data_IF_045532745830
#
_entry.id   IF_045532745830
#
_cell.length_a   1.000
_cell.length_b   1.000
_cell.length_c   1.000
_cell.angle_alpha   90.00
_cell.angle_beta   90.00
_cell.angle_gamma   90.00
#
_symmetry.space_group_name_H-M   'P 1'
#
loop_
_entity.id
_entity.type
_entity.pdbx_description
1 polymer ?
#
# COMPACT_ATOMS: atom_id res chain seq x y z
N UNK A 1 -34.88 -88.53 -16.44
CA UNK A 1 -33.77 -89.50 -15.38
C UNK A 1 -32.92 -88.18 -16.35
N UNK A 2 -32.42 -87.34 -15.10
CA UNK A 2 -31.44 -86.41 -15.53
C UNK A 2 -31.20 -85.84 -14.18
N UNK A 3 -29.65 -86.32 -13.55
CA UNK A 3 -28.88 -85.78 -12.00
C UNK A 3 -29.17 -84.46 -12.22
N UNK A 4 -29.23 -83.84 -11.11
CA UNK A 4 -28.76 -82.43 -10.97
C UNK A 4 -27.81 -82.52 -9.33
N UNK A 5 -26.31 -82.34 -10.14
CA UNK A 5 -25.37 -82.31 -9.11
C UNK A 5 -25.81 -80.91 -8.73
N UNK A 6 -25.44 -80.98 -7.26
CA UNK A 6 -25.17 -79.64 -6.57
C UNK A 6 -23.58 -79.74 -6.61
N UNK A 7 -23.25 -77.95 -6.38
CA UNK A 7 -22.25 -77.25 -6.14
C UNK A 7 -22.56 -76.50 -4.77
N UNK A 8 -21.69 -76.69 -4.66
CA UNK A 8 -21.65 -76.21 -2.82
C UNK A 8 -20.81 -75.06 -3.01
N UNK A 9 -21.19 -73.56 -2.96
CA UNK A 9 -20.50 -72.49 -2.82
C UNK A 9 -19.67 -71.97 -1.75
N UNK A 10 -18.58 -72.12 -1.18
CA UNK A 10 -17.82 -71.67 0.16
C UNK A 10 -18.23 -69.93 0.14
N UNK A 11 -18.25 -69.59 0.97
CA UNK A 11 -18.09 -67.93 0.85
C UNK A 11 -16.78 -67.72 1.32
N UNK A 12 -16.39 -66.65 0.80
CA UNK A 12 -15.24 -65.85 0.14
C UNK A 12 -15.03 -64.36 1.46
N UNK A 13 -14.87 -64.80 2.51
CA UNK A 13 -14.52 -63.34 3.69
C UNK A 13 -13.13 -63.05 2.87
N UNK A 14 -14.10 -61.16 2.49
CA UNK A 14 -13.01 -60.51 2.31
C UNK A 14 -12.17 -60.25 3.39
N UNK A 15 -10.76 -59.83 3.21
CA UNK A 15 -9.69 -59.54 4.21
C UNK A 15 -9.37 -58.64 3.41
N UNK A 16 -9.66 -57.71 2.87
CA UNK A 16 -8.32 -56.28 3.15
C UNK A 16 -8.99 -54.99 3.79
N UNK A 17 -8.26 -54.85 5.09
CA UNK A 17 -8.39 -53.47 5.65
C UNK A 17 -7.32 -53.05 5.35
N UNK A 18 -7.41 -51.95 4.42
CA UNK A 18 -7.02 -50.66 4.05
C UNK A 18 -7.54 -49.70 5.11
N UNK A 19 -6.53 -49.84 6.09
CA UNK A 19 -6.84 -48.14 6.66
C UNK A 19 -6.62 -47.42 5.51
N UNK A 20 -7.05 -46.54 5.38
CA UNK A 20 -7.43 -45.70 4.60
C UNK A 20 -6.65 -44.80 5.97
N UNK A 21 -5.43 -44.36 5.62
CA UNK A 21 -4.38 -43.03 6.79
C UNK A 21 -5.43 -41.97 6.42
N UNK A 22 -6.35 -41.54 7.04
CA UNK A 22 -6.28 -39.83 7.28
C UNK A 22 -5.30 -39.68 7.38
N UNK A 23 -4.52 -39.14 6.11
CA UNK A 23 -3.35 -37.81 6.00
C UNK A 23 -4.02 -36.62 7.17
N UNK A 24 -3.41 -36.77 8.47
CA UNK A 24 -3.82 -36.02 9.49
C UNK A 24 -3.24 -34.57 8.81
N UNK A 25 -4.08 -33.88 8.51
CA UNK A 25 -3.54 -32.37 7.73
C UNK A 25 -3.55 -31.40 9.19
N UNK A 26 -2.51 -31.03 9.56
CA UNK A 26 -2.50 -30.39 10.70
C UNK A 26 -3.50 -29.66 10.76
N UNK A 27 -4.21 -29.33 11.87
CA UNK A 27 -5.29 -28.42 12.37
C UNK A 27 -4.39 -27.32 11.87
N UNK A 28 -5.13 -26.44 11.40
CA UNK A 28 -4.37 -24.79 10.72
C UNK A 28 -4.56 -24.03 12.32
N UNK A 29 -3.58 -24.24 12.74
CA UNK A 29 -2.99 -23.07 14.24
C UNK A 29 -4.15 -21.52 13.84
N UNK A 30 -5.11 -21.37 14.61
CA UNK A 30 -5.62 -20.22 14.69
C UNK A 30 -4.59 -19.15 14.95
N UNK A 31 -4.29 -18.51 13.69
CA UNK A 31 -3.49 -17.07 14.23
C UNK A 31 -4.40 -16.20 15.39
N UNK A 32 -3.30 -16.35 16.58
CA UNK A 32 -4.00 -15.22 17.46
C UNK A 32 -4.72 -14.06 17.06
N UNK A 33 -5.66 -13.64 17.46
CA UNK A 33 -6.02 -11.96 17.08
C UNK A 33 -5.32 -10.91 17.79
N UNK A 34 -3.90 -11.25 18.26
CA UNK A 34 -3.18 -10.06 18.43
C UNK A 34 -2.59 -10.11 16.76
N UNK A 35 -2.03 -11.24 16.73
CA UNK A 35 -1.21 -11.16 15.44
C UNK A 35 -2.09 -10.77 14.09
N UNK A 36 -3.10 -11.05 13.95
CA UNK A 36 -4.11 -10.62 13.10
C UNK A 36 -4.45 -9.05 13.00
N UNK A 37 -4.71 -8.23 14.27
CA UNK A 37 -4.59 -7.06 14.26
C UNK A 37 -3.02 -6.37 13.88
N UNK A 38 -1.87 -6.95 14.62
CA UNK A 38 -0.67 -6.22 14.16
C UNK A 38 -0.65 -6.30 12.36
N UNK A 39 -0.58 -7.38 12.00
CA UNK A 39 -0.83 -7.30 10.17
C UNK A 39 -1.28 -6.39 9.72
N UNK A 40 -2.82 -6.14 9.97
CA UNK A 40 -3.62 -4.54 9.69
C UNK A 40 -2.84 -3.50 9.73
N UNK A 41 -1.81 -3.51 10.56
CA UNK A 41 -1.10 -1.70 10.53
C UNK A 41 0.36 -2.17 9.18
N UNK A 42 0.88 -1.03 8.94
CA UNK A 42 1.74 -0.54 8.32
C UNK A 42 2.16 0.86 9.40
N UNK A 43 3.41 0.66 10.04
CA UNK A 43 4.12 1.51 10.90
C UNK A 43 5.32 1.87 10.40
N UNK A 44 5.42 3.19 11.02
CA UNK A 44 6.34 4.13 10.79
C UNK A 44 7.71 3.87 11.56
N UNK A 45 8.83 4.12 11.30
CA UNK A 45 9.61 4.30 12.21
C UNK A 45 10.54 5.81 12.31
N UNK A 46 10.76 5.59 14.11
CA UNK A 46 11.29 6.91 14.37
C UNK A 46 12.81 7.38 13.79
N UNK A 47 13.76 6.44 13.84
CA UNK A 47 14.97 6.76 13.09
C UNK A 47 15.88 6.34 12.13
N UNK A 48 17.21 5.91 12.07
CA UNK A 48 18.09 5.50 11.24
C UNK A 48 18.44 4.05 11.52
N UNK A 49 18.38 3.54 12.92
CA UNK A 49 17.89 2.36 13.66
C UNK A 49 16.98 1.90 14.16
N UNK A 50 16.71 1.03 14.71
CA UNK A 50 15.75 0.55 15.90
C UNK A 50 16.41 0.54 17.35
N UNK A 51 15.16 1.43 17.76
CA UNK A 51 15.68 1.52 19.59
C UNK A 51 15.16 0.50 20.48
N UNK A 52 15.60 0.13 21.74
CA UNK A 52 14.84 -0.84 22.18
C UNK A 52 13.85 -1.01 22.58
N UNK A 53 13.13 0.52 22.39
CA UNK A 53 11.02 0.47 22.43
C UNK A 53 10.92 -0.08 21.22
N UNK A 54 11.73 0.43 20.39
CA UNK A 54 10.66 0.01 18.95
C UNK A 54 10.93 -1.13 18.41
N UNK A 55 12.16 -2.29 18.88
CA UNK A 55 12.21 -3.67 19.06
C UNK A 55 11.04 -4.20 20.04
N UNK A 56 10.72 -3.47 20.56
CA UNK A 56 10.22 -4.48 22.12
C UNK A 56 8.27 -4.28 21.39
N UNK A 57 7.86 -2.99 20.76
CA UNK A 57 6.52 -2.90 20.14
C UNK A 57 6.48 -3.60 18.93
N UNK A 58 7.54 -3.18 17.85
CA UNK A 58 7.97 -4.33 16.71
C UNK A 58 7.27 -5.69 17.13
N UNK A 59 8.10 -6.39 18.25
CA UNK A 59 7.63 -7.70 18.20
C UNK A 59 6.34 -8.28 19.09
N UNK A 60 5.64 -6.91 19.96
CA UNK A 60 4.68 -7.05 20.51
C UNK A 60 3.39 -7.07 19.41
N UNK A 61 3.62 -6.18 18.09
CA UNK A 61 2.45 -6.00 17.13
C UNK A 61 2.61 -6.80 16.47
N UNK A 62 3.79 -7.10 15.82
CA UNK A 62 4.10 -7.97 14.25
C UNK A 62 3.64 -7.01 13.48
N UNK A 63 3.60 -5.91 12.79
CA UNK A 63 3.19 -5.08 11.96
C UNK A 63 2.99 -5.93 10.48
N UNK A 64 2.09 -5.86 9.54
CA UNK A 64 2.03 -5.97 8.13
C UNK A 64 3.14 -5.45 7.25
N UNK A 65 3.38 -4.22 7.54
CA UNK A 65 4.52 -3.82 7.02
C UNK A 65 5.31 -2.31 7.72
N UNK A 66 6.12 -1.94 7.45
CA UNK A 66 6.72 -0.63 8.12
C UNK A 66 7.43 0.31 6.73
N UNK A 67 7.20 1.61 7.25
CA UNK A 67 7.32 2.45 6.11
C UNK A 67 8.07 3.68 6.44
N UNK A 68 9.25 4.04 5.69
CA UNK A 68 10.41 4.86 5.56
C UNK A 68 9.90 6.09 5.31
N UNK A 69 10.82 7.03 6.18
CA UNK A 69 10.77 8.65 5.16
C UNK A 69 12.14 8.81 5.11
N UNK A 70 12.66 10.54 4.92
CA UNK A 70 13.83 10.47 4.96
C UNK A 70 14.91 10.50 6.30
N UNK A 71 14.00 10.93 7.15
CA UNK A 71 14.46 10.74 8.91
C UNK A 71 15.11 9.53 8.82
N UNK A 72 14.48 8.56 8.14
CA UNK A 72 15.23 6.97 8.44
C UNK A 72 16.35 6.62 7.62
N UNK A 73 16.83 7.61 6.43
CA UNK A 73 17.68 7.19 5.26
C UNK A 73 18.42 8.87 5.51
N UNK A 74 19.97 7.75 5.97
CA UNK A 74 21.21 8.55 6.00
C UNK A 74 22.41 7.79 4.49
N UNK A 75 22.15 6.64 4.69
CA UNK A 75 22.83 5.80 3.21
C UNK A 75 22.44 4.44 2.79
N UNK A 76 22.34 4.41 1.54
CA UNK A 76 21.81 3.19 0.90
C UNK A 76 21.76 1.69 1.97
N UNK A 77 23.26 1.62 2.32
CA UNK A 77 23.28 0.43 3.13
C UNK A 77 22.79 0.14 4.84
N UNK A 78 22.40 1.72 5.07
CA UNK A 78 21.87 1.57 6.57
C UNK A 78 20.26 1.37 6.19
N UNK A 79 19.99 2.35 5.24
CA UNK A 79 18.52 1.98 5.44
C UNK A 79 17.72 0.52 4.64
N UNK A 80 18.40 -0.10 4.00
CA UNK A 80 18.34 -1.95 3.62
C UNK A 80 18.59 -2.63 4.72
N UNK A 81 19.93 -2.44 5.96
CA UNK A 81 20.15 -3.13 7.02
C UNK A 81 18.66 -2.79 7.91
N UNK A 82 18.10 -1.46 8.26
CA UNK A 82 17.12 -1.27 8.97
C UNK A 82 15.90 -2.07 9.11
N UNK A 83 15.56 -2.26 7.71
CA UNK A 83 14.28 -2.52 6.77
C UNK A 83 14.57 -3.96 7.06
N UNK A 84 15.96 -4.71 6.97
CA UNK A 84 16.13 -6.10 7.12
C UNK A 84 16.03 -6.74 8.63
N UNK A 85 16.62 -5.88 9.48
CA UNK A 85 16.26 -5.95 11.04
C UNK A 85 14.93 -5.96 11.04
N UNK A 86 14.01 -4.98 10.82
CA UNK A 86 12.91 -5.01 11.21
C UNK A 86 12.04 -6.06 10.72
N UNK A 87 12.59 -6.51 9.55
CA UNK A 87 11.80 -7.74 8.85
C UNK A 87 11.95 -8.95 9.49
N UNK A 88 13.09 -9.21 10.28
CA UNK A 88 13.37 -10.58 11.34
C UNK A 88 12.66 -10.29 12.18
N UNK A 89 11.98 -9.22 12.91
CA UNK A 89 11.12 -9.20 14.29
C UNK A 89 10.23 -10.08 13.80
N UNK A 90 9.42 -9.66 12.86
CA UNK A 90 8.41 -10.40 12.23
C UNK A 90 8.30 -11.76 12.01
N UNK A 91 6.90 -12.20 12.18
CA UNK A 91 6.72 -13.83 11.86
C UNK A 91 6.86 -13.85 10.35
N UNK A 92 6.15 -13.25 9.75
CA UNK A 92 6.07 -13.34 7.93
C UNK A 92 6.25 -12.01 7.45
N UNK A 93 7.20 -11.80 6.34
CA UNK A 93 7.45 -10.66 5.42
C UNK A 93 6.70 -9.71 5.62
N UNK A 94 7.49 -8.24 5.97
CA UNK A 94 7.32 -7.19 5.61
C UNK A 94 6.72 -6.96 4.73
N UNK A 95 5.67 -5.77 3.95
CA UNK A 95 5.41 -4.63 3.08
C UNK A 95 6.63 -3.85 4.21
N UNK A 96 7.13 -3.31 2.64
CA UNK A 96 8.48 -2.53 3.17
C UNK A 96 8.03 -1.12 2.38
N UNK A 97 7.38 -0.37 2.69
CA UNK A 97 7.20 0.93 2.08
C UNK A 97 7.96 2.00 1.95
N UNK A 98 7.89 3.40 0.85
CA UNK A 98 8.53 4.38 0.84
C UNK A 98 7.55 4.65 -0.53
N UNK A 99 6.87 6.74 -0.23
CA UNK A 99 6.88 7.79 -0.22
C UNK A 99 7.95 8.12 -1.91
N UNK A 100 7.82 7.52 -3.20
CA UNK A 100 8.43 7.69 -4.36
C UNK A 100 8.12 7.85 -5.33
N UNK A 101 7.56 9.16 -4.97
CA UNK A 101 6.92 9.66 -6.89
C UNK A 101 7.59 10.11 -7.94
N UNK A 102 8.34 10.84 -7.52
CA UNK A 102 9.63 11.47 -7.69
C UNK A 102 9.58 12.98 -7.48
N UNK A 103 9.94 14.15 -8.00
CA UNK A 103 9.93 15.58 -7.40
C UNK A 103 9.44 15.95 -6.37
N UNK A 104 8.57 16.63 -6.01
CA UNK A 104 8.25 16.65 -4.53
C UNK A 104 8.31 15.58 -3.24
N UNK A 105 7.83 14.44 -3.94
CA UNK A 105 7.66 12.81 -2.89
C UNK A 105 8.86 12.38 -3.83
N UNK A 106 9.90 12.49 -3.30
CA UNK A 106 10.82 11.64 -2.96
C UNK A 106 11.67 11.73 -2.01
N UNK A 107 11.50 10.38 -1.40
CA UNK A 107 12.35 10.06 0.35
C UNK A 107 13.74 9.39 0.15
N UNK A 108 14.46 9.93 -1.72
CA UNK A 108 15.76 9.13 -1.69
C UNK A 108 16.46 10.07 -2.10
N UNK A 109 15.67 11.18 -2.39
CA UNK A 109 16.62 12.16 -2.93
C UNK A 109 18.05 12.79 -2.40
N UNK A 110 18.30 12.28 -0.78
CA UNK A 110 19.08 12.47 -0.35
C UNK A 110 20.71 11.63 -0.68
N UNK A 111 20.51 10.35 -0.85
CA UNK A 111 20.98 9.36 -1.07
C UNK A 111 20.83 8.73 -2.02
N UNK A 112 20.31 9.04 -3.38
CA UNK A 112 19.73 8.60 -4.85
C UNK A 112 19.51 10.08 -5.27
N UNK A 113 20.30 10.25 -7.24
CA UNK A 113 19.75 11.59 -7.21
C UNK A 113 18.56 11.88 -7.37
N UNK A 114 18.33 13.07 -7.29
CA UNK A 114 16.61 13.57 -7.51
C UNK A 114 15.64 12.87 -8.37
N UNK A 115 14.74 12.23 -8.33
CA UNK A 115 14.24 11.81 -10.01
C UNK A 115 13.16 13.07 -9.88
N UNK A 116 13.14 12.93 -10.97
CA UNK A 116 11.80 14.23 -11.66
C UNK A 116 10.60 13.86 -11.38
N UNK A 117 9.97 15.00 -11.34
CA UNK A 117 8.57 14.79 -11.29
C UNK A 117 7.28 14.51 -11.51
N UNK A 118 6.65 13.26 -11.68
CA UNK A 118 5.44 12.98 -12.29
C UNK A 118 4.70 13.98 -13.80
N UNK A 119 4.32 15.24 -13.28
CA UNK A 119 4.10 16.61 -14.03
C UNK A 119 5.18 16.89 -15.55
N UNK A 120 6.59 17.13 -14.81
CA UNK A 120 7.34 16.95 -15.77
C UNK A 120 7.80 15.92 -16.87
N UNK A 121 8.21 14.38 -16.14
CA UNK A 121 8.04 13.67 -17.13
C UNK A 121 7.21 13.65 -18.00
N UNK A 122 5.43 13.52 -17.85
CA UNK A 122 4.59 13.79 -18.80
C UNK A 122 4.53 15.35 -19.50
N UNK A 123 5.37 16.01 -19.33
CA UNK A 123 5.03 17.37 -19.79
C UNK A 123 6.19 16.71 -21.18
N UNK A 124 6.94 15.45 -21.53
CA UNK A 124 7.95 15.41 -22.55
C UNK A 124 7.08 14.67 -23.57
N UNK A 125 6.22 13.89 -23.40
CA UNK A 125 5.01 13.86 -24.21
C UNK A 125 5.50 12.28 -24.56
N UNK A 126 6.44 11.74 -23.84
CA UNK A 126 7.44 10.46 -24.62
C UNK A 126 7.04 9.40 -23.86
N UNK A 127 6.27 8.38 -24.25
CA UNK A 127 5.81 7.48 -23.41
C UNK A 127 6.96 6.10 -23.18
N UNK A 128 7.87 6.06 -23.54
CA UNK A 128 9.20 5.22 -23.13
C UNK A 128 9.50 6.14 -22.07
N UNK A 129 9.80 7.27 -21.79
CA UNK A 129 9.91 7.79 -20.52
C UNK A 129 9.25 7.62 -19.58
N UNK A 130 7.80 7.47 -19.92
CA UNK A 130 6.94 7.21 -18.75
C UNK A 130 7.24 5.93 -17.79
N UNK A 131 7.44 4.89 -19.07
CA UNK A 131 7.64 3.77 -18.44
C UNK A 131 9.06 3.77 -17.68
N UNK A 132 10.25 4.30 -17.94
CA UNK A 132 11.53 4.45 -17.99
C UNK A 132 11.69 5.40 -16.60
N UNK A 133 10.52 6.39 -15.95
CA UNK A 133 10.15 6.97 -14.50
C UNK A 133 9.71 5.62 -13.42
N UNK A 134 9.13 5.16 -13.93
CA UNK A 134 8.71 3.87 -13.07
C UNK A 134 9.54 2.71 -12.96
N UNK A 135 10.35 2.74 -13.81
CA UNK A 135 11.58 1.32 -13.78
C UNK A 135 12.61 2.15 -13.06
N UNK A 136 13.00 3.88 -12.92
CA UNK A 136 13.92 4.07 -12.53
C UNK A 136 13.74 4.23 -10.47
N UNK A 137 12.19 4.60 -10.76
CA UNK A 137 11.89 4.62 -9.03
C UNK A 137 11.92 2.96 -8.42
N UNK A 138 11.00 1.89 -9.29
CA UNK A 138 11.63 0.75 -8.83
C UNK A 138 12.95 0.43 -8.55
N UNK A 139 13.68 0.76 -9.47
CA UNK A 139 15.35 0.13 -9.24
C UNK A 139 16.07 0.89 -8.11
N UNK A 140 15.49 2.03 -7.68
CA UNK A 140 15.97 3.11 -6.58
C UNK A 140 15.72 2.63 -5.22
N UNK A 141 14.16 2.36 -5.04
CA UNK A 141 13.56 1.87 -3.73
C UNK A 141 14.03 0.48 -3.83
N UNK A 142 13.98 -0.71 -4.85
CA UNK A 142 14.69 -1.95 -4.46
C UNK A 142 15.55 -1.55 -3.95
N UNK A 143 16.42 -0.93 -4.26
CA UNK A 143 18.13 -0.81 -4.38
C UNK A 143 18.40 -0.95 -2.33
N UNK A 144 17.62 0.31 -1.87
CA UNK A 144 17.33 0.50 -0.87
C UNK A 144 16.59 -0.98 0.05
N UNK A 145 15.78 -1.71 -0.38
CA UNK A 145 15.06 -2.90 0.73
C UNK A 145 14.10 -2.52 0.47
N UNK A 146 13.48 -1.69 -0.07
CA UNK A 146 11.82 -1.71 -0.41
C UNK A 146 11.13 -2.54 -1.17
N UNK A 147 10.05 -2.77 -1.32
CA UNK A 147 9.59 -4.15 -1.71
C UNK A 147 7.73 -3.36 -2.62
N UNK A 148 7.20 -2.18 -1.72
CA UNK A 148 6.55 -1.46 -1.95
C UNK A 148 6.67 -0.07 -2.33
N UNK A 149 6.36 0.74 -2.94
CA UNK A 149 6.03 2.04 -3.59
C UNK A 149 4.58 2.63 -3.49
N UNK A 150 4.77 3.81 -2.99
CA UNK A 150 3.12 4.37 -2.66
C UNK A 150 3.12 5.56 -3.96
N UNK A 151 2.90 4.84 -5.50
CA UNK A 151 3.11 5.64 -6.70
C UNK A 151 2.43 4.40 -7.55
N UNK A 152 2.08 4.64 -8.55
CA UNK A 152 1.47 6.46 -9.24
C UNK A 152 0.25 6.93 -8.32
N UNK A 153 0.51 8.79 -8.38
CA UNK A 153 -0.37 9.33 -8.23
C UNK A 153 -1.45 9.12 -9.32
N UNK A 154 -2.75 8.59 -9.38
CA UNK A 154 -3.85 8.96 -10.11
C UNK A 154 -4.71 10.54 -10.17
N UNK A 155 -4.81 10.85 -9.46
CA UNK A 155 -5.40 12.10 -8.95
C UNK A 155 -5.28 13.01 -10.26
N UNK A 156 -6.51 13.93 -10.91
CA UNK A 156 -6.14 15.00 -11.49
C UNK A 156 -5.52 16.40 -11.51
N UNK A 157 -5.04 16.63 -12.32
CA UNK A 157 -3.85 18.25 -11.64
C UNK A 157 -5.25 18.98 -11.94
N UNK A 158 -6.35 19.63 -11.55
CA UNK A 158 -7.52 20.26 -11.53
C UNK A 158 -6.65 21.63 -10.75
N UNK A 159 -7.53 22.73 -11.20
CA UNK A 159 -7.21 24.04 -11.13
C UNK A 159 -7.36 24.13 -9.10
N UNK A 160 -8.44 23.42 -8.81
CA UNK A 160 -9.04 23.50 -7.18
C UNK A 160 -7.57 22.87 -6.48
N UNK A 161 -6.62 21.76 -6.89
CA UNK A 161 -6.40 21.01 -5.97
C UNK A 161 -4.79 21.60 -6.81
N UNK A 162 -4.29 22.61 -7.46
CA UNK A 162 -3.09 23.08 -8.08
C UNK A 162 -2.38 23.43 -6.86
N UNK A 163 -2.48 23.90 -5.86
CA UNK A 163 -1.38 24.19 -5.00
C UNK A 163 -1.06 22.98 -3.70
N UNK A 164 -2.45 22.14 -3.83
CA UNK A 164 -1.68 20.76 -2.99
C UNK A 164 -1.02 19.94 -3.78
N UNK A 165 -1.69 19.34 -4.67
CA UNK A 165 -1.08 18.30 -5.75
C UNK A 165 0.50 18.74 -6.35
N UNK A 166 0.38 20.00 -7.12
CA UNK A 166 1.14 20.78 -7.81
C UNK A 166 1.94 19.70 -8.77
N UNK A 167 3.10 19.31 -8.96
CA UNK A 167 3.92 18.66 -9.45
C UNK A 167 3.68 17.54 -9.62
N UNK A 168 2.61 16.66 -8.65
CA UNK A 168 2.34 15.34 -8.17
C UNK A 168 1.05 15.00 -9.32
N UNK A 169 0.70 15.58 -9.58
CA UNK A 169 -0.50 14.95 -10.79
C UNK A 169 -0.28 15.71 -11.86
N UNK A 170 -0.18 14.97 -12.99
CA UNK A 170 0.37 14.67 -14.56
C UNK A 170 -0.61 15.68 -15.17
N UNK A 171 -1.66 15.44 -14.94
CA UNK A 171 -3.01 16.39 -16.13
C UNK A 171 -4.28 16.19 -15.68
N UNK A 172 -5.18 17.60 -16.05
CA UNK A 172 -6.34 17.57 -15.51
C UNK A 172 -7.85 16.68 -15.83
N UNK A 173 -7.15 16.43 -17.35
CA UNK A 173 -7.70 15.59 -18.25
C UNK A 173 -7.76 13.93 -18.04
N UNK A 174 -8.63 12.63 -17.61
CA UNK A 174 -8.42 11.26 -17.10
C UNK A 174 -7.90 10.32 -18.12
N UNK A 175 -8.06 10.50 -19.40
CA UNK A 175 -7.15 9.77 -20.60
C UNK A 175 -5.51 10.35 -20.49
N UNK A 176 -4.79 10.96 -20.07
CA UNK A 176 -3.57 11.87 -19.70
C UNK A 176 -2.91 10.93 -18.69
N UNK A 177 -3.84 11.16 -17.45
CA UNK A 177 -3.20 10.43 -16.79
C UNK A 177 -3.10 8.92 -16.22
N UNK A 178 -4.49 8.28 -17.12
CA UNK A 178 -4.53 6.58 -17.52
C UNK A 178 -3.10 6.38 -18.33
N UNK A 179 -2.97 7.58 -19.73
CA UNK A 179 -1.81 7.39 -20.49
C UNK A 179 -0.22 6.85 -19.54
N UNK A 180 -0.41 7.90 -18.76
CA UNK A 180 1.01 8.15 -18.03
C UNK A 180 1.34 7.01 -16.92
N UNK A 181 -0.03 6.87 -16.57
CA UNK A 181 -0.05 5.23 -15.28
C UNK A 181 0.07 4.23 -15.68
N UNK A 182 -0.69 3.75 -16.66
CA UNK A 182 0.14 2.54 -17.53
C UNK A 182 1.48 2.16 -17.53
N UNK A 183 2.03 3.26 -18.27
CA UNK A 183 3.58 2.52 -18.55
C UNK A 183 4.32 3.08 -17.50
N UNK A 184 3.97 3.95 -16.53
CA UNK A 184 4.40 3.79 -15.30
C UNK A 184 4.50 2.44 -14.27
N UNK A 185 3.32 2.25 -14.23
CA UNK A 185 3.07 1.04 -13.77
C UNK A 185 4.05 -0.24 -14.24
N UNK A 186 3.80 -0.19 -15.89
CA UNK A 186 4.83 -1.14 -16.31
C UNK A 186 5.75 -1.08 -16.04
N UNK A 187 6.66 0.07 -16.05
CA UNK A 187 7.75 0.35 -15.48
C UNK A 187 8.31 -0.44 -14.02
N UNK A 188 7.05 -0.05 -13.12
CA UNK A 188 7.49 -1.18 -11.85
C UNK A 188 7.69 -2.85 -12.09
N UNK A 189 6.73 -3.09 -12.81
CA UNK A 189 6.56 -4.74 -13.14
C UNK A 189 7.66 -4.38 -13.19
N UNK A 190 8.40 -4.42 -14.11
CA UNK A 190 10.43 -4.57 -14.42
C UNK A 190 11.32 -4.95 -13.52
N UNK A 191 10.75 -4.78 -12.54
CA UNK A 191 11.63 -4.85 -11.49
C UNK A 191 10.66 -5.58 -10.52
N UNK A 192 9.44 -6.05 -10.40
CA UNK A 192 9.02 -6.56 -9.73
C UNK A 192 8.03 -5.96 -7.99
N UNK A 193 8.36 -4.63 -8.91
CA UNK A 193 8.11 -3.45 -7.34
C UNK A 193 6.43 -3.44 -6.95
N UNK A 194 6.12 -3.51 -5.83
CA UNK A 194 4.80 -3.01 -5.74
C UNK A 194 3.98 -1.63 -5.87
N UNK A 195 2.97 -1.54 -6.76
CA UNK A 195 2.76 -0.38 -6.79
C UNK A 195 1.53 0.11 -5.93
N UNK A 196 1.19 1.47 -5.39
CA UNK A 196 -0.27 1.78 -4.93
C UNK A 196 -0.68 3.10 -5.40
N UNK A 197 -1.51 2.97 -5.84
CA UNK A 197 -2.08 3.60 -6.71
C UNK A 197 -2.73 4.66 -5.63
N UNK A 198 -2.64 6.16 -6.04
CA UNK A 198 -3.35 7.04 -4.39
C UNK A 198 -3.96 8.14 -5.60
N UNK A 199 -4.62 9.12 -4.75
CA UNK A 199 -5.82 9.26 -3.54
C UNK A 199 -7.04 8.78 -3.59
N UNK A 200 -7.59 7.20 -3.58
CA UNK A 200 -8.93 7.12 -4.04
C UNK A 200 -9.90 8.06 -3.04
N UNK A 201 -10.77 7.83 -4.04
CA UNK A 201 -11.68 8.29 -4.95
C UNK A 201 -10.61 9.74 -5.91
N UNK A 202 -10.14 10.28 -5.56
CA UNK A 202 -9.57 11.11 -6.24
C UNK A 202 -9.76 12.41 -5.44
N UNK A 203 -8.39 13.21 -5.04
CA UNK A 203 -8.24 14.12 -5.11
C UNK A 203 -7.92 15.64 -5.54
N UNK A 204 -8.58 15.52 -6.72
CA UNK A 204 -8.25 16.83 -7.89
C UNK A 204 -9.27 17.73 -7.76
N UNK A 205 -10.21 17.41 -6.79
CA UNK A 205 -11.35 18.65 -6.38
C UNK A 205 -10.84 19.45 -4.81
N UNK A 206 -9.94 19.09 -4.06
CA UNK A 206 -9.49 19.24 -3.17
C UNK A 206 -9.21 20.88 -2.97
N UNK A 207 -9.53 21.44 -2.20
CA UNK A 207 -9.08 23.00 -1.75
C UNK A 207 -8.51 23.56 -0.35
N UNK A 208 -8.57 22.23 0.31
CA UNK A 208 -7.02 22.21 1.63
C UNK A 208 -6.44 21.22 1.21
N UNK A 209 -5.34 21.16 2.11
CA UNK A 209 -4.12 19.90 2.28
C UNK A 209 -4.80 18.82 3.17
N UNK A 210 -5.73 17.82 2.90
CA UNK A 210 -5.55 16.75 4.37
C UNK A 210 -4.77 16.30 5.18
N UNK A 211 -3.12 16.81 5.31
CA UNK A 211 -2.62 16.91 6.26
C UNK A 211 -3.25 17.56 7.28
N UNK A 212 -4.00 19.17 6.77
CA UNK A 212 -3.79 20.21 7.94
C UNK A 212 -5.50 19.73 8.14
N UNK A 213 -6.49 19.91 7.48
CA UNK A 213 -7.68 19.18 7.64
C UNK A 213 -8.47 18.48 6.51
N UNK A 214 -9.33 18.31 6.55
CA UNK A 214 -10.57 17.40 5.86
C UNK A 214 -11.31 17.94 4.77
N UNK A 215 -10.47 17.70 3.44
CA UNK A 215 -11.16 18.77 2.39
C UNK A 215 -12.63 17.80 1.95
N UNK A 216 -13.34 18.97 1.77
CA UNK A 216 -14.70 18.28 1.10
C UNK A 216 -14.79 18.68 -0.51
N UNK A 217 -14.97 17.34 -1.05
CA UNK A 217 -15.21 17.76 -2.92
C UNK A 217 -16.47 17.66 -3.12
N UNK A 218 -16.46 19.00 -4.02
CA UNK A 218 -17.98 19.50 -3.65
C UNK A 218 -18.07 19.06 -5.53
N UNK A 219 -17.81 18.08 -5.97
CA UNK A 219 -17.82 17.38 -7.12
C UNK A 219 -18.71 16.42 -6.74
N UNK A 220 -19.98 16.38 -8.19
CA UNK A 220 -21.01 15.54 -8.14
C UNK A 220 -20.71 13.95 -8.37
N UNK A 221 -21.01 13.25 -8.25
CA UNK A 221 -20.87 11.68 -8.27
C UNK A 221 -20.94 11.29 -9.63
N UNK A 222 -21.69 11.89 -10.85
CA UNK A 222 -21.91 11.24 -11.90
C UNK A 222 -20.81 11.63 -12.87
N UNK A 223 -20.01 13.26 -12.42
CA UNK A 223 -19.16 13.74 -12.80
C UNK A 223 -17.77 12.74 -12.70
N UNK A 224 -17.69 12.38 -11.02
CA UNK A 224 -16.97 11.99 -10.52
C UNK A 224 -16.55 10.30 -11.56
N UNK A 225 -17.53 9.74 -11.69
CA UNK A 225 -17.45 8.60 -12.52
C UNK A 225 -16.48 8.34 -13.77
N UNK A 226 -16.96 10.42 -14.80
CA UNK A 226 -16.09 10.36 -15.74
C UNK A 226 -14.84 10.99 -16.22
N UNK A 227 -14.82 11.32 -14.61
CA UNK A 227 -13.14 12.23 -14.37
C UNK A 227 -12.31 11.46 -13.66
N UNK A 228 -12.59 11.52 -12.10
CA UNK A 228 -11.56 11.21 -10.87
C UNK A 228 -11.67 9.30 -10.79
N UNK A 229 -12.98 8.64 -11.26
CA UNK A 229 -12.88 7.08 -11.08
C UNK A 229 -12.75 6.82 -12.41
N UNK A 230 -12.17 7.21 -13.00
CA UNK A 230 -11.66 7.11 -14.86
C UNK A 230 -10.35 6.19 -15.12
N UNK A 231 -9.25 7.51 -14.14
CA UNK A 231 -7.94 6.27 -13.93
C UNK A 231 -8.36 5.24 -12.90
N UNK A 232 -9.20 5.03 -12.14
CA UNK A 232 -9.22 3.76 -10.95
C UNK A 232 -9.89 2.25 -12.32
N UNK A 233 -10.44 2.84 -13.09
CA UNK A 233 -11.30 1.70 -13.71
C UNK A 233 -10.22 1.51 -14.64
N UNK A 234 -9.65 2.17 -15.09
CA UNK A 234 -8.27 1.83 -16.13
C UNK A 234 -6.86 1.09 -15.68
N UNK A 235 -6.97 1.39 -14.83
CA UNK A 235 -5.67 0.74 -14.26
C UNK A 235 -5.61 -0.04 -13.16
N UNK A 236 -6.86 0.39 -12.09
CA UNK A 236 -6.79 -0.26 -10.50
C UNK A 236 -6.42 -1.67 -10.47
N UNK A 237 -7.01 -2.00 -11.82
CA UNK A 237 -7.12 -4.15 -11.71
C UNK A 237 -5.43 -4.35 -11.68
N UNK A 238 -4.78 -3.27 -12.46
CA UNK A 238 -3.35 -3.56 -12.28
C UNK A 238 -2.15 -3.28 -10.91
N UNK A 239 -3.28 -2.56 -9.90
CA UNK A 239 -2.23 -2.24 -8.73
C UNK A 239 -2.11 -3.12 -8.01
N UNK A 240 -1.41 -3.94 -6.80
CA UNK A 240 -1.54 -4.43 -5.76
C UNK A 240 -2.15 -3.90 -4.69
N UNK A 241 -1.57 -2.16 -5.03
CA UNK A 241 -2.59 -1.33 -3.33
C UNK A 241 -2.73 -0.09 -4.27
N UNK A 242 -4.19 0.06 -3.32
CA UNK A 242 -4.97 1.36 -3.75
C UNK A 242 -5.05 1.85 -2.28
N UNK A 243 -4.92 3.48 -2.06
CA UNK A 243 -4.61 3.99 -0.69
C UNK A 243 -5.78 5.10 -0.81
N UNK A 244 -7.18 5.06 0.14
CA UNK A 244 -7.70 5.68 0.31
C UNK A 244 -7.63 6.91 0.80
N UNK A 245 -8.52 8.36 0.61
CA UNK A 245 -8.09 9.57 0.89
C UNK A 245 -8.66 9.72 1.90
N UNK A 246 -7.98 10.73 3.29
CA UNK A 246 -8.71 11.26 4.32
C UNK A 246 -9.30 12.49 3.70
N UNK A 247 -10.54 12.44 2.52
CA UNK A 247 -11.15 13.70 2.33
C UNK A 247 -13.01 13.31 2.07
N UNK A 248 -13.86 14.04 1.95
CA UNK A 248 -14.75 13.80 2.72
C UNK A 248 -15.53 14.09 1.18
N UNK A 249 -16.49 13.21 0.11
CA UNK A 249 -17.09 13.02 -0.97
C UNK A 249 -18.63 13.13 -0.87
N UNK A 250 -19.55 13.73 -1.70
CA UNK A 250 -20.61 13.52 -2.12
C UNK A 250 -21.11 12.03 -1.90
N UNK A 251 -22.01 11.63 -1.16
CA UNK A 251 -22.99 10.46 -1.50
C UNK A 251 -24.48 10.49 -1.87
N UNK A 252 -25.24 9.50 -2.49
CA UNK A 252 -26.19 9.75 -3.18
C UNK A 252 -26.73 9.70 -1.68
N UNK A 253 -28.08 10.68 -1.26
CA UNK A 253 -29.02 10.62 -0.36
C UNK A 253 -28.01 11.10 0.80
N UNK A 254 -27.20 11.27 1.26
CA UNK A 254 -26.43 12.13 2.43
C UNK A 254 -25.35 12.96 2.23
N UNK A 255 -25.31 13.82 3.06
CA UNK A 255 -24.06 14.89 3.45
C UNK A 255 -22.61 13.71 3.27
N UNK A 256 -21.56 14.35 2.91
CA UNK A 256 -20.16 13.56 2.34
C UNK A 256 -19.78 13.22 3.85
N UNK A 257 -19.09 11.98 3.31
CA UNK A 257 -18.48 10.79 3.88
C UNK A 257 -16.86 10.85 4.00
N UNK A 258 -16.25 10.66 4.81
CA UNK A 258 -14.52 10.75 4.58
C UNK A 258 -14.75 9.42 3.92
N UNK A 259 -13.96 9.01 3.21
CA UNK A 259 -13.81 8.02 1.56
C UNK A 259 -13.22 6.75 2.84
N UNK A 260 -12.26 7.05 3.70
CA UNK A 260 -11.21 5.89 4.57
C UNK A 260 -12.56 5.44 5.61
N UNK A 261 -13.61 6.52 6.00
CA UNK A 261 -14.48 5.50 6.90
C UNK A 261 -16.01 5.19 5.98
N UNK A 262 -15.97 4.99 4.94
CA UNK A 262 -16.99 5.05 4.27
C UNK A 262 -17.01 3.67 3.29
N UNK A 263 -18.13 3.11 4.21
CA UNK A 263 -18.53 1.79 3.45
C UNK A 263 -18.61 1.65 1.81
N UNK A 264 -19.57 2.74 1.33
CA UNK A 264 -20.29 3.15 0.12
C UNK A 264 -18.98 3.65 -0.46
N UNK A 265 -17.89 4.06 -0.28
CA UNK A 265 -16.75 4.56 -1.10
C UNK A 265 -15.76 2.87 -1.36
N UNK A 266 -15.62 2.36 -0.20
CA UNK A 266 -14.67 1.08 -0.19
C UNK A 266 -15.20 0.21 -0.70
N UNK A 267 -15.98 -0.32 -0.31
CA UNK A 267 -16.93 -1.74 -0.56
C UNK A 267 -17.59 -1.60 -2.14
N UNK A 268 -18.70 -0.26 -2.15
CA UNK A 268 -19.30 -0.86 -3.48
C UNK A 268 -18.44 0.22 -4.74
N UNK A 269 -17.81 1.50 -4.15
CA UNK A 269 -17.25 1.90 -5.66
C UNK A 269 -16.17 0.99 -6.05
N UNK A 270 -15.00 1.41 -4.77
CA UNK A 270 -13.48 0.84 -5.27
C UNK A 270 -13.97 -0.80 -5.79
N UNK A 271 -14.17 -1.16 -4.64
CA UNK A 271 -14.06 -3.03 -4.46
C UNK A 271 -15.29 -3.58 -5.23
N UNK A 272 -16.12 -3.17 -5.95
CA UNK A 272 -17.44 -3.45 -6.54
C UNK A 272 -17.38 -2.97 -8.26
N UNK A 273 -17.45 -1.55 -7.96
CA UNK A 273 -17.85 -1.30 -9.47
C UNK A 273 -16.57 -1.21 -9.66
N UNK A 274 -15.36 -0.55 -9.18
CA UNK A 274 -14.06 -0.30 -10.31
C UNK A 274 -13.50 -1.97 -10.10
N UNK A 275 -13.93 -2.67 -8.97
CA UNK A 275 -13.41 -4.23 -9.41
C UNK A 275 -11.72 -4.16 -8.92
N UNK A 276 -11.37 -3.28 -7.99
CA UNK A 276 -10.39 -3.58 -7.25
C UNK A 276 -10.17 -5.39 -6.67
N UNK A 277 -8.98 -5.59 -7.17
CA UNK A 277 -8.75 -6.94 -6.17
C UNK A 277 -7.30 -6.94 -5.46
N UNK A 278 -6.54 -5.74 -5.53
CA UNK A 278 -5.27 -5.85 -4.83
C UNK A 278 -5.89 -5.42 -2.97
N UNK A 279 -5.09 -4.90 -2.21
CA UNK A 279 -4.93 -4.80 -0.43
C UNK A 279 -5.16 -3.33 -0.42
N UNK A 280 -6.63 -2.53 0.13
CA UNK A 280 -6.67 -1.30 -0.01
C UNK A 280 -6.42 -1.08 1.30
N UNK A 281 -5.62 0.27 1.81
CA UNK A 281 -4.91 0.73 2.48
C UNK A 281 -5.22 2.28 2.90
N UNK A 282 -5.05 2.98 3.82
CA UNK A 282 -5.70 4.15 4.51
C UNK A 282 -4.67 4.95 3.61
N UNK A 283 -4.72 6.20 3.63
CA UNK A 283 -3.73 6.98 3.74
C UNK A 283 -3.41 7.50 5.09
N UNK A 284 -2.27 7.97 5.92
CA UNK A 284 -1.74 8.19 7.08
C UNK A 284 -2.66 8.89 7.96
N UNK A 285 -2.86 7.59 9.00
CA UNK A 285 -4.05 8.37 10.20
C UNK A 285 -3.51 9.28 10.89
N UNK A 286 -2.58 9.54 10.77
CA UNK A 286 -1.88 11.01 11.48
C UNK A 286 -2.10 11.99 11.33
N UNK A 287 -2.67 12.13 9.72
CA UNK A 287 -3.21 13.31 8.93
C UNK A 287 -4.56 14.45 9.82
N UNK A 288 -4.04 15.46 9.69
CA UNK A 288 -5.43 16.30 9.72
C UNK A 288 -6.56 16.15 9.48
N UNK A 289 -6.83 15.36 8.29
CA UNK A 289 -8.02 14.81 7.48
C UNK A 289 -8.96 14.11 8.67
N UNK A 290 -8.31 13.05 9.20
CA UNK A 290 -8.95 12.46 9.96
C UNK A 290 -9.03 12.43 11.69
N UNK A 291 -7.78 12.67 12.06
CA UNK A 291 -7.87 12.87 13.53
C UNK A 291 -8.91 14.30 13.82
N UNK A 292 -8.66 15.56 13.13
CA UNK A 292 -9.48 16.65 13.23
C UNK A 292 -10.81 16.09 13.51
N UNK A 293 -11.14 14.82 13.44
CA UNK A 293 -13.20 14.33 13.09
C UNK A 293 -13.07 13.39 14.36
N UNK A 294 -11.54 12.73 14.95
CA UNK A 294 -12.46 11.56 15.69
C UNK A 294 -10.55 10.96 16.31
N UNK A 295 -10.76 10.68 17.53
CA UNK A 295 -9.58 10.03 17.62
C UNK A 295 -9.05 8.62 17.01
N UNK A 296 -7.78 8.01 17.20
CA UNK A 296 -7.34 7.12 16.57
C UNK A 296 -7.91 5.68 16.55
N UNK A 297 -8.52 5.58 17.77
CA UNK A 297 -9.26 4.02 18.24
C UNK A 297 -10.37 4.02 17.73
N UNK A 298 -11.11 4.81 17.56
CA UNK A 298 -12.26 5.38 16.19
C UNK A 298 -12.24 5.15 14.96
N UNK A 299 -11.52 6.19 14.45
CA UNK A 299 -11.02 6.02 13.22
C UNK A 299 -10.60 4.83 12.51
N UNK A 300 -9.80 3.63 13.34
CA UNK A 300 -9.11 2.64 13.15
C UNK A 300 -9.96 1.78 12.80
N UNK A 301 -10.75 1.20 14.14
CA UNK A 301 -12.18 0.53 13.72
C UNK A 301 -13.39 0.99 12.88
N UNK A 302 -13.46 2.19 12.57
CA UNK A 302 -14.39 2.96 11.52
C UNK A 302 -13.95 2.24 10.03
N UNK A 303 -12.14 2.62 9.62
CA UNK A 303 -11.74 2.13 8.50
C UNK A 303 -11.80 0.78 8.40
N UNK A 304 -11.63 -0.07 9.19
CA UNK A 304 -11.37 -1.90 8.90
C UNK A 304 -12.84 -2.13 8.47
N UNK A 305 -14.02 -1.48 9.41
CA UNK A 305 -15.12 -1.64 9.51
C UNK A 305 -15.93 -1.53 7.99
N UNK A 306 -15.27 -0.16 7.51
CA UNK A 306 -15.43 0.36 6.02
C UNK A 306 -14.59 -0.67 4.79
N UNK A 307 -13.92 -1.24 5.13
CA UNK A 307 -13.57 -2.29 4.55
C UNK A 307 -11.91 -2.20 4.13
N UNK A 308 -11.10 -1.07 4.63
CA UNK A 308 -9.90 -0.85 4.82
C UNK A 308 -8.98 -2.20 5.01
N UNK A 309 -7.70 -2.47 4.55
CA UNK A 309 -7.78 -4.07 4.71
C UNK A 309 -6.14 -3.48 5.66
N UNK A 310 -5.17 -2.28 5.22
CA UNK A 310 -4.33 -2.00 5.82
C UNK A 310 -4.43 -0.79 6.59
N UNK A 311 -3.97 -0.25 7.59
CA UNK A 311 -3.60 1.21 8.20
C UNK A 311 -2.13 1.63 8.35
N UNK A 312 -1.99 2.63 7.54
CA UNK A 312 -0.82 3.28 7.90
C UNK A 312 -0.88 4.36 8.40
N UNK A 313 0.68 4.41 9.67
CA UNK A 313 0.55 5.25 10.85
C UNK A 313 2.11 5.24 10.78
N UNK A 314 2.33 6.48 10.92
CA UNK A 314 3.67 7.12 9.85
C UNK A 314 4.87 7.71 11.11
N UNK A 315 4.44 8.36 11.92
CA UNK A 315 5.31 8.70 12.75
C UNK A 315 5.34 8.53 14.35
N UNK A 316 4.20 8.16 15.09
CA UNK A 316 4.12 8.30 16.46
C UNK A 316 3.46 6.65 17.22
N UNK A 317 4.45 6.18 17.75
CA UNK A 317 4.99 4.99 17.90
C UNK A 317 3.60 4.57 19.29
N UNK A 318 2.86 5.80 20.21
CA UNK A 318 1.61 5.96 20.79
C UNK A 318 0.71 5.62 20.29
N UNK A 319 0.48 6.26 18.99
CA UNK A 319 -0.85 6.18 17.95
C UNK A 319 -0.99 4.69 17.59
N UNK A 320 0.65 4.15 16.77
CA UNK A 320 0.63 3.15 16.46
C UNK A 320 0.01 1.85 17.66
N UNK A 321 0.73 1.87 18.86
CA UNK A 321 -0.05 1.40 19.87
C UNK A 321 -1.33 1.06 20.08
N UNK A 322 -2.20 2.57 20.22
CA UNK A 322 -3.14 2.55 20.43
C UNK A 322 -4.17 1.91 19.55
N UNK A 323 -3.89 2.15 18.14
CA UNK A 323 -4.45 1.83 17.00
C UNK A 323 -4.53 0.12 17.38
N UNK A 324 -3.53 -0.57 17.51
CA UNK A 324 -3.27 -1.70 17.71
C UNK A 324 -4.69 -2.16 18.81
N UNK A 325 -3.85 -1.44 19.90
CA UNK A 325 -5.37 -2.05 21.26
C UNK A 325 -6.36 -1.59 20.83
N UNK A 326 -6.92 -0.62 20.29
CA UNK A 326 -8.25 -0.28 19.93
C UNK A 326 -8.52 -1.54 18.76
N UNK A 327 -8.04 -1.77 17.84
CA UNK A 327 -8.47 -3.21 16.96
C UNK A 327 -8.42 -4.26 17.87
N UNK A 328 -7.69 -4.96 18.57
CA UNK A 328 -7.51 -6.39 19.27
C UNK A 328 -8.69 -6.14 20.01
N UNK A 329 -8.57 -5.19 21.10
CA UNK A 329 -9.65 -4.91 21.89
C UNK A 329 -11.05 -4.64 21.46
N UNK A 330 -11.49 -4.34 20.37
CA UNK A 330 -12.58 -4.20 19.63
C UNK A 330 -13.10 -5.81 19.19
N UNK A 331 -11.75 -6.40 18.05
CA UNK A 331 -11.98 -7.67 17.88
C UNK A 331 -12.01 -8.80 19.32
N UNK A 332 -11.73 -8.56 20.34
CA UNK A 332 -12.00 -9.52 21.50
C UNK A 332 -13.69 -8.79 21.77
N UNK A 333 -14.34 -8.00 21.58
CA UNK A 333 -15.84 -7.72 21.60
C UNK A 333 -16.42 -8.28 20.91
N UNK A 334 -16.42 -8.24 19.64
CA UNK A 334 -17.22 -8.12 18.54
C UNK A 334 -16.57 -9.44 17.39
N UNK A 335 -17.65 -10.61 17.49
CA UNK A 335 -17.14 -11.44 16.61
C UNK A 335 -17.17 -11.13 15.17
N UNK A 336 -17.44 -10.08 14.92
CA UNK A 336 -18.19 -9.75 13.68
C UNK A 336 -16.73 -8.96 13.12
N UNK A 337 -16.80 -8.12 14.17
CA UNK A 337 -15.22 -7.17 14.20
C UNK A 337 -14.12 -7.99 13.79
N UNK A 338 -14.03 -8.78 14.45
CA UNK A 338 -12.64 -10.17 14.27
C UNK A 338 -12.62 -10.86 13.03
N UNK A 339 -13.85 -10.88 12.50
CA UNK A 339 -13.88 -11.92 11.27
C UNK A 339 -13.88 -10.77 9.76
N UNK A 340 -13.79 -9.02 10.40
CA UNK A 340 -13.46 -8.51 9.23
C UNK A 340 -11.93 -8.47 9.16
N UNK A 341 -10.98 -8.13 10.18
CA UNK A 341 -9.65 -8.28 10.55
C UNK A 341 -9.47 -9.40 10.18
N UNK A 342 -9.82 -10.36 10.50
CA UNK A 342 -9.11 -11.80 9.82
C UNK A 342 -9.21 -11.92 8.45
N UNK A 343 -10.40 -11.84 7.85
CA UNK A 343 -10.28 -11.39 6.23
C UNK A 343 -9.10 -10.58 5.57
N UNK A 344 -9.18 -9.37 6.32
CA UNK A 344 -7.63 -8.46 6.14
C UNK A 344 -6.56 -9.03 6.37
N UNK A 345 -6.00 -9.84 7.48
CA UNK A 345 -5.33 -10.43 7.31
C UNK A 345 -4.96 -11.85 6.60
N UNK A 346 -6.28 -12.40 6.05
CA UNK A 346 -5.93 -13.68 5.60
C UNK A 346 -5.86 -12.61 3.98
N UNK A 347 -6.03 -12.13 3.39
CA UNK A 347 -6.12 -11.25 2.39
C UNK A 347 -4.64 -10.91 1.96
N UNK A 348 -3.74 -10.23 3.09
CA UNK A 348 -2.62 -9.79 3.30
C UNK A 348 -1.54 -10.81 3.48
N UNK A 349 -1.45 -12.09 4.15
CA UNK A 349 -0.61 -13.21 4.15
C UNK A 349 -0.98 -14.08 2.86
N UNK A 350 -2.18 -13.93 2.06
CA UNK A 350 -1.75 -14.74 0.67
C UNK A 350 -1.38 -13.57 -0.26
N UNK A 351 -1.22 -12.22 -0.48
CA UNK A 351 -0.38 -11.47 -1.18
C UNK A 351 0.55 -11.55 -0.60
N UNK A 352 1.30 -11.38 0.50
CA UNK A 352 2.56 -11.70 0.81
C UNK A 352 3.36 -13.36 -0.07
N UNK A 353 2.82 -14.32 0.42
CA UNK A 353 2.62 -15.34 -0.28
C UNK A 353 3.14 -15.26 -1.61
N UNK A 354 2.22 -14.62 -2.61
CA UNK A 354 2.65 -14.24 -3.79
C UNK A 354 3.48 -13.74 -4.29
N UNK A 355 3.24 -12.29 -3.65
CA UNK A 355 4.28 -11.07 -4.29
C UNK A 355 5.74 -11.04 -3.63
N UNK A 356 5.64 -11.45 -2.44
CA UNK A 356 6.98 -11.44 -1.64
C UNK A 356 7.69 -12.74 -1.58
N UNK A 357 8.24 -12.62 -2.82
CA UNK A 357 9.36 -14.05 -3.15
C UNK A 357 10.42 -13.39 -2.60
N UNK A 358 11.41 -15.09 -1.95
CA UNK A 358 12.40 -14.84 -1.81
C UNK A 358 13.50 -13.46 -2.50
N UNK A 359 13.91 -12.73 -2.35
CA UNK A 359 14.47 -11.82 -3.16
C UNK A 359 15.90 -12.03 -2.94
N UNK A 360 16.56 -12.61 -4.31
CA UNK A 360 18.14 -12.82 -4.49
C UNK A 360 18.41 -11.56 -4.29
N UNK A 361 19.00 -11.77 -2.74
CA UNK A 361 20.33 -10.38 -2.11
C UNK A 361 20.68 -9.68 -2.90
N UNK A 362 20.27 -8.69 -3.33
CA UNK A 362 20.88 -7.65 -4.34
C UNK A 362 22.36 -7.40 -3.35
N UNK A 363 23.49 -7.26 -3.97
CA UNK A 363 24.57 -6.95 -3.45
C UNK A 363 24.80 -5.18 -3.96
N UNK A 364 24.64 -4.85 -2.51
CA UNK A 364 24.52 -3.58 -2.50
C UNK A 364 25.92 -2.55 -2.76
N UNK A 365 26.88 -2.94 -3.72
CA UNK A 365 27.99 -2.74 -3.67
C UNK A 365 28.21 -0.79 -4.05
N UNK A 366 29.02 -0.24 -3.58
CA UNK A 366 28.72 1.30 -3.70
C UNK A 366 28.80 1.53 -5.53
N UNK A 367 29.46 0.86 -6.51
CA UNK A 367 29.72 0.93 -7.59
C UNK A 367 28.09 0.86 -8.34
N UNK A 368 27.18 -0.27 -8.13
CA UNK A 368 26.02 -0.01 -8.69
C UNK A 368 24.94 1.01 -7.74
N UNK A 369 25.08 1.65 -6.88
CA UNK A 369 24.50 2.59 -6.56
C UNK A 369 25.24 3.82 -7.17
N UNK A 370 26.53 3.99 -7.53
CA UNK A 370 27.35 5.15 -8.22
C UNK A 370 26.27 5.06 -9.49
N UNK A 371 26.39 3.45 -10.37
CA UNK A 371 25.69 3.83 -11.47
C UNK A 371 24.53 4.14 -11.48
N UNK A 372 23.46 3.76 -10.43
CA UNK A 372 22.11 3.98 -10.50
C UNK A 372 21.99 5.70 -10.48
N UNK A 373 22.49 6.04 -9.68
CA UNK A 373 22.77 7.63 -9.40
C UNK A 373 23.11 8.53 -10.61
N UNK A 374 24.16 7.77 -11.59
CA UNK A 374 23.96 8.14 -13.14
C UNK A 374 22.91 8.16 -13.83
N UNK A 375 22.58 6.91 -13.91
CA UNK A 375 21.31 6.58 -14.71
C UNK A 375 20.02 7.68 -14.13
N UNK A 376 20.29 7.51 -13.03
CA UNK A 376 18.69 8.73 -12.88
C UNK A 376 19.14 10.67 -13.14
N UNK A 377 20.30 10.65 -12.90
CA UNK A 377 21.13 11.84 -13.51
C UNK A 377 20.72 11.96 -14.84
N UNK A 378 21.35 11.14 -16.24
CA UNK A 378 20.89 11.07 -17.27
C UNK A 378 19.45 11.58 -17.59
N UNK A 379 18.71 10.93 -17.08
CA UNK A 379 17.20 10.82 -17.11
C UNK A 379 16.58 11.74 -16.72
N UNK A 380 17.31 12.42 -15.75
CA UNK A 380 16.75 13.88 -14.66
C UNK A 380 17.20 15.26 -15.97
N UNK A 381 18.19 14.89 -16.66
CA UNK A 381 18.73 15.63 -17.60
C UNK A 381 17.88 15.82 -18.86
N UNK A 382 17.64 14.84 -19.35
CA UNK A 382 16.78 14.60 -20.77
C UNK A 382 15.28 14.93 -20.57
N UNK A 383 14.47 14.76 -19.43
CA UNK A 383 13.25 15.37 -18.86
C UNK A 383 13.75 16.77 -18.54
N UNK A 384 14.74 17.34 -18.60
CA UNK A 384 14.70 19.36 -18.77
C UNK A 384 13.99 19.89 -17.56
N UNK A 385 13.98 18.86 -16.02
CA UNK A 385 13.25 19.32 -15.31
C UNK A 385 14.59 19.53 -13.85
N UNK A 386 14.69 21.03 -14.14
CA UNK A 386 16.17 21.20 -12.79
C UNK A 386 15.89 20.67 -11.70
N UNK A 387 16.62 19.98 -10.62
CA UNK A 387 16.25 18.97 -9.45
C UNK A 387 15.54 20.34 -8.61
N UNK A 388 14.43 19.95 -8.10
CA UNK A 388 13.78 20.71 -7.04
C UNK A 388 14.46 21.13 -6.24
N UNK A 389 14.83 22.71 -6.31
CA UNK A 389 15.46 22.81 -4.73
C UNK A 389 14.35 23.65 -3.88
N UNK A 390 13.98 22.95 -3.12
CA UNK A 390 12.64 23.02 -1.87
C UNK A 390 12.75 24.11 -1.50
N UNK A 391 12.36 24.99 -1.82
CA UNK A 391 12.78 26.68 -0.38
C UNK A 391 12.36 25.91 0.46
N UNK A 392 11.50 25.05 1.34
CA UNK A 392 11.18 24.40 3.01
C UNK A 392 11.28 22.42 2.54
N UNK A 393 12.26 22.18 2.74
CA UNK A 393 12.32 21.09 2.98
C UNK A 393 11.34 20.44 4.35
N UNK A 394 11.34 21.41 5.02
CA UNK A 394 10.89 21.14 6.50
C UNK A 394 9.15 21.01 6.32
N UNK A 395 8.46 22.13 5.24
CA UNK A 395 7.58 21.97 5.24
C UNK A 395 6.69 20.47 4.88
N UNK A 396 7.46 19.94 3.76
CA UNK A 396 6.81 18.35 3.53
C UNK A 396 7.28 17.47 4.21
N UNK A 397 8.06 17.81 5.02
CA UNK A 397 9.01 16.32 6.08
C UNK A 397 7.29 16.33 7.32
N UNK A 398 7.30 17.66 7.87
CA UNK A 398 6.02 17.95 8.66
C UNK A 398 4.75 17.41 8.19
N UNK A 399 4.72 17.01 6.90
CA UNK A 399 3.47 17.21 6.09
C UNK A 399 3.12 15.04 6.12
N UNK A 400 4.07 14.62 5.92
CA UNK A 400 4.39 13.12 6.02
C UNK A 400 5.37 12.62 7.37
N UNK A 401 5.42 13.50 8.23
CA UNK A 401 6.33 13.07 9.71
C UNK A 401 5.04 12.99 10.58
#
# INVERSE_FOLDING_TARGET
MTSRRKVSATPITPTDGRRTQRVFMPRRRSVALAEQAGQVLIAGLGGTSLSSEERSWLDRIRPGGVILFRRNIEEPSQAAALLREADRIGSTPLFRCVDLEGGLVDRLRDVIHPLPSPAAVFATGKRNLYRQHGWLIARAARALGFNVVLAPVLDLGLPESASILRTRAVAAEPWRVIDYARYFVSGLKMEEMLGCGKHFPGLGGATVDSHQSTPVIHRQTRLMWRTDLSPWLAVGSGLPFAMVAHASYPWPGRDGALATISRYWVMNVLRRQVRFRGIILSDDMEMGGILSQMPIEDAVIQAVAAGIQMIEICRDPALILRAYEALLKESERSPAFAELVASAWRKIYRSKKIWLHPQRRQNLSKSRIERLCEDVRAFADGVGEAPAVSSDPARWEGMAS
#
